data_IF_579145156366
#
_entry.id   IF_579145156366
#
_cell.length_a   1.000
_cell.length_b   1.000
_cell.length_c   1.000
_cell.angle_alpha   90.00
_cell.angle_beta   90.00
_cell.angle_gamma   90.00
#
_symmetry.space_group_name_H-M   'P 1'
#
loop_
_entity.id
_entity.type
_entity.pdbx_description
1 polymer ?
#
# COMPACT_ATOMS: atom_id res chain seq x y z
N UNK A 1 -5.39 14.94 17.41
CA UNK A 1 -5.79 13.92 16.80
C UNK A 1 -5.30 12.78 17.70
N UNK A 2 -5.96 11.35 18.00
CA UNK A 2 -5.70 10.37 18.73
C UNK A 2 -4.59 9.61 17.66
N UNK A 3 -3.51 8.71 17.70
CA UNK A 3 -2.90 8.38 16.89
C UNK A 3 -3.67 6.82 15.48
N UNK A 4 -3.42 6.96 15.06
CA UNK A 4 -3.84 6.02 13.88
C UNK A 4 -3.24 4.87 14.10
N UNK A 5 -3.88 3.96 14.45
CA UNK A 5 -3.38 2.38 15.21
C UNK A 5 -3.88 1.01 14.29
N UNK A 6 -5.05 1.40 12.97
CA UNK A 6 -5.18 0.45 12.38
C UNK A 6 -5.15 0.53 10.68
N UNK A 7 -4.55 -0.48 10.25
CA UNK A 7 -4.53 -0.35 9.00
C UNK A 7 -5.20 -1.48 8.12
N UNK A 8 -5.93 -1.49 7.06
CA UNK A 8 -6.19 -2.52 5.86
C UNK A 8 -5.00 -2.62 5.01
N UNK A 9 -5.10 -3.71 4.52
CA UNK A 9 -4.28 -4.39 3.75
C UNK A 9 -4.96 -5.39 2.82
N UNK A 10 -4.46 -5.21 1.43
CA UNK A 10 -5.00 -5.51 0.52
C UNK A 10 -4.30 -6.73 -0.14
N UNK A 11 -4.89 -8.67 0.17
CA UNK A 11 -4.24 -9.92 -0.53
C UNK A 11 -4.75 -10.68 -0.97
N UNK A 12 -5.73 -10.17 -1.84
CA UNK A 12 -6.81 -10.95 -2.25
C UNK A 12 -6.64 -11.12 -3.36
N UNK A 13 -5.71 -10.35 -4.52
CA UNK A 13 -5.20 -11.10 -6.10
C UNK A 13 -4.47 -12.11 -5.91
N UNK A 14 -4.63 -12.90 -7.62
CA UNK A 14 -3.76 -13.84 -8.25
C UNK A 14 -2.25 -14.42 -7.53
N UNK A 15 -1.91 -12.94 -7.95
CA UNK A 15 -0.24 -12.71 -7.62
C UNK A 15 0.14 -13.65 -9.65
N UNK A 16 -0.28 -13.69 -10.13
CA UNK A 16 0.20 -14.46 -11.40
C UNK A 16 1.38 -14.22 -12.20
N UNK A 17 1.66 -13.18 -12.21
CA UNK A 17 2.99 -12.55 -12.80
C UNK A 17 4.44 -13.53 -12.17
N UNK A 18 3.78 -14.04 -10.71
CA UNK A 18 5.24 -14.35 -10.08
C UNK A 18 5.03 -15.73 -9.73
N UNK A 19 4.30 -16.54 -10.52
CA UNK A 19 3.76 -17.89 -10.50
C UNK A 19 5.21 -18.44 -10.94
N UNK A 20 6.21 -18.35 -11.54
CA UNK A 20 7.67 -18.87 -11.95
C UNK A 20 8.41 -18.97 -10.47
N UNK A 21 8.07 -18.09 -9.59
CA UNK A 21 9.41 -17.96 -8.86
C UNK A 21 7.99 -18.47 -7.43
N UNK A 22 6.85 -18.42 -7.21
CA UNK A 22 5.68 -18.71 -6.08
C UNK A 22 5.75 -20.04 -6.43
N UNK A 23 5.50 -20.62 -7.36
CA UNK A 23 5.24 -21.78 -7.34
C UNK A 23 3.98 -22.15 -7.41
N UNK A 24 3.51 -22.98 -5.97
CA UNK A 24 1.83 -23.19 -5.45
C UNK A 24 1.38 -22.12 -4.36
N UNK A 25 2.22 -21.00 -4.17
CA UNK A 25 2.32 -20.08 -2.65
C UNK A 25 1.71 -18.70 -3.52
N UNK A 26 0.12 -18.44 -2.75
CA UNK A 26 0.01 -17.24 -2.88
C UNK A 26 0.86 -16.12 -2.89
N UNK A 27 0.71 -14.69 -3.94
CA UNK A 27 2.49 -13.87 -3.82
C UNK A 27 2.08 -13.30 -2.53
N UNK A 28 1.28 -12.95 -1.53
CA UNK A 28 1.95 -12.29 0.04
C UNK A 28 2.82 -13.56 0.52
N UNK A 29 2.45 -14.71 0.66
CA UNK A 29 3.54 -15.59 1.44
C UNK A 29 4.98 -16.04 0.03
N UNK A 30 5.15 -15.25 -0.79
CA UNK A 30 6.55 -15.43 -1.49
C UNK A 30 7.49 -15.25 -0.65
N UNK A 31 8.56 -15.25 -0.63
CA UNK A 31 9.77 -15.19 0.28
C UNK A 31 10.39 -14.20 0.01
N UNK A 32 10.60 -13.05 0.63
CA UNK A 32 11.30 -12.07 0.43
C UNK A 32 12.37 -11.82 1.68
N UNK A 33 13.99 -11.85 1.21
CA UNK A 33 14.84 -11.54 2.45
C UNK A 33 14.28 -12.76 3.73
N UNK A 34 14.15 -13.76 3.72
CA UNK A 34 13.83 -14.83 4.39
C UNK A 34 12.24 -15.23 5.35
N UNK A 35 11.22 -13.78 5.03
CA UNK A 35 9.72 -13.90 5.61
C UNK A 35 8.80 -13.66 4.05
N UNK A 36 7.85 -14.24 4.36
CA UNK A 36 6.70 -13.80 3.20
C UNK A 36 6.97 -12.12 3.19
N UNK A 37 6.33 -11.32 1.75
CA UNK A 37 5.95 -10.24 1.73
C UNK A 37 5.10 -9.27 2.27
N UNK A 38 4.07 -10.05 2.92
CA UNK A 38 2.91 -9.78 3.95
C UNK A 38 3.35 -9.32 5.10
N UNK A 39 4.44 -10.53 5.49
CA UNK A 39 4.90 -10.18 6.81
C UNK A 39 5.90 -8.81 7.26
N UNK A 40 6.77 -8.42 5.99
CA UNK A 40 7.34 -7.36 6.11
C UNK A 40 6.31 -6.22 5.96
N UNK A 41 5.69 -6.25 4.84
CA UNK A 41 4.43 -5.54 4.79
C UNK A 41 3.83 -4.85 6.57
N UNK A 42 3.18 -5.92 7.10
CA UNK A 42 2.82 -5.81 8.37
C UNK A 42 3.83 -5.52 9.70
N UNK A 43 5.06 -5.75 9.45
CA UNK A 43 6.20 -5.47 10.64
C UNK A 43 6.78 -3.99 10.37
N UNK A 44 6.92 -3.54 9.14
CA UNK A 44 6.65 -2.52 8.62
C UNK A 44 5.81 -1.60 8.95
N UNK A 45 4.63 -1.81 8.90
CA UNK A 45 3.40 -0.91 9.52
C UNK A 45 3.45 -0.68 11.43
N UNK A 46 3.68 -2.09 11.41
CA UNK A 46 4.04 -1.96 12.95
C UNK A 46 4.88 -1.41 13.72
N UNK A 47 6.05 -1.07 13.18
CA UNK A 47 7.19 -0.36 13.42
C UNK A 47 7.18 1.13 13.56
N UNK A 48 6.08 1.63 12.15
CA UNK A 48 5.44 3.08 11.94
C UNK A 48 4.24 3.18 12.86
N UNK A 49 4.01 2.09 13.88
CA UNK A 49 2.70 2.38 15.08
C UNK A 49 1.74 2.04 14.92
N UNK A 50 1.22 1.25 14.20
CA UNK A 50 -0.19 0.15 13.70
C UNK A 50 -0.27 -0.62 14.59
N UNK A 51 -1.21 -1.19 15.09
CA UNK A 51 -1.09 -2.22 16.09
C UNK A 51 -2.52 -2.95 15.45
N UNK A 52 -3.64 -3.09 14.80
CA UNK A 52 -4.49 -3.55 14.39
C UNK A 52 -5.18 -3.51 13.08
N UNK A 53 -4.29 -5.11 12.43
CA UNK A 53 -4.29 -5.12 10.92
C UNK A 53 -6.06 -5.93 10.10
N UNK A 54 -6.67 -5.40 9.48
CA UNK A 54 -7.41 -6.08 8.92
C UNK A 54 -7.29 -6.45 7.37
N UNK A 55 -6.52 -7.13 7.12
CA UNK A 55 -5.87 -7.99 5.80
C UNK A 55 -6.94 -9.11 5.08
N UNK A 56 -7.16 -8.50 3.57
CA UNK A 56 -8.95 -8.45 2.94
C UNK A 56 -7.76 -9.58 2.30
N UNK A 57 -8.27 -11.22 2.31
CA UNK A 57 -7.95 -12.07 1.25
C UNK A 57 -8.78 -12.81 0.52
N UNK A 58 -8.46 -13.01 -0.91
CA UNK A 58 -9.21 -13.80 -1.78
C UNK A 58 -8.62 -15.06 -2.33
N UNK A 59 -7.78 -14.98 -3.64
CA UNK A 59 -7.14 -16.19 -4.15
C UNK A 59 -6.36 -16.97 -2.91
N UNK A 60 -6.70 -18.46 -3.13
CA UNK A 60 -5.66 -19.21 -1.41
C UNK A 60 -5.96 -18.35 -0.49
N UNK A 61 -6.79 -17.84 0.58
CA UNK A 61 -6.73 -16.77 1.19
C UNK A 61 -6.41 -17.82 2.97
N UNK A 62 -7.38 -19.34 2.29
CA UNK A 62 -6.75 -20.16 3.52
C UNK A 62 -5.78 -20.65 3.80
N UNK A 63 -4.91 -20.71 2.37
CA UNK A 63 -3.23 -20.58 2.84
C UNK A 63 -2.70 -19.52 3.96
N UNK A 64 -2.80 -18.40 3.26
CA UNK A 64 -2.56 -17.17 4.20
C UNK A 64 -2.85 -17.01 5.33
N UNK A 65 -4.12 -17.29 5.90
CA UNK A 65 -4.63 -17.34 7.12
C UNK A 65 -3.81 -18.32 8.17
N UNK A 66 -3.64 -19.36 7.09
CA UNK A 66 -3.01 -20.82 7.78
C UNK A 66 -1.47 -20.66 8.34
N UNK A 67 -0.88 -19.94 7.19
CA UNK A 67 0.29 -19.36 7.75
C UNK A 67 0.27 -18.70 8.95
N UNK A 68 -0.61 -17.13 9.47
CA UNK A 68 -0.13 -16.59 10.68
C UNK A 68 -0.91 -16.77 11.32
N UNK A 69 -1.88 -18.40 11.71
CA UNK A 69 -2.40 -18.57 12.28
C UNK A 69 -1.61 -18.91 13.75
N UNK A 70 -0.85 -19.21 13.77
CA UNK A 70 -0.05 -19.52 14.86
C UNK A 70 1.23 -18.24 15.79
N UNK A 71 0.87 -16.88 14.76
CA UNK A 71 1.78 -16.09 14.79
C UNK A 71 1.46 -14.78 15.83
N UNK A 72 1.49 -15.03 17.24
CA UNK A 72 0.88 -14.24 18.07
C UNK A 72 1.23 -12.38 17.84
N UNK A 73 1.84 -12.33 16.86
CA UNK A 73 2.86 -10.72 17.06
C UNK A 73 1.89 -9.99 16.22
N UNK A 74 1.02 -10.05 15.54
CA UNK A 74 0.18 -9.65 14.86
C UNK A 74 -1.36 -10.23 15.20
N UNK A 75 -2.01 -8.33 15.06
CA UNK A 75 -3.39 -8.38 15.74
C UNK A 75 -4.33 -8.44 14.38
N UNK A 76 -4.39 -9.45 13.84
CA UNK A 76 -5.28 -9.89 12.41
C UNK A 76 -6.54 -10.05 12.41
N UNK A 77 -7.44 -9.00 11.80
CA UNK A 77 -8.64 -9.46 11.89
C UNK A 77 -8.93 -9.70 10.02
N UNK A 78 -9.28 -10.86 9.68
CA UNK A 78 -9.44 -11.69 8.50
C UNK A 78 -10.77 -11.18 7.67
N UNK A 79 -10.64 -10.75 6.39
CA UNK A 79 -11.41 -10.60 6.36
C UNK A 79 -11.73 -11.27 4.54
N UNK A 80 -12.93 -12.12 4.26
CA UNK A 80 -12.64 -12.38 3.43
C UNK A 80 -13.62 -11.88 1.69
N UNK A 81 -12.71 -11.91 0.49
CA UNK A 81 -13.31 -11.41 -1.05
C UNK A 81 -13.60 -12.50 -1.39
N UNK A 82 -14.52 -13.02 -1.78
CA UNK A 82 -15.15 -14.19 -2.88
C UNK A 82 -15.03 -13.74 -4.31
N UNK A 83 -14.99 -12.14 -4.06
CA UNK A 83 -15.26 -11.67 -5.65
C UNK A 83 -13.68 -10.99 -6.04
N UNK A 84 -12.95 -11.56 -5.66
CA UNK A 84 -11.21 -11.44 -5.60
C UNK A 84 -10.90 -11.57 -7.21
N UNK A 85 -11.52 -11.90 -8.12
CA UNK A 85 -10.95 -11.74 -9.36
C UNK A 85 -11.71 -10.47 -10.32
N UNK A 86 -12.40 -9.40 -9.48
CA UNK A 86 -12.42 -8.00 -9.50
C UNK A 86 -11.45 -7.46 -9.70
N UNK A 87 -11.76 -5.69 -9.57
CA UNK A 87 -10.48 -4.98 -9.50
C UNK A 87 -10.52 -4.56 -7.81
N UNK A 88 -9.50 -4.00 -7.22
CA UNK A 88 -9.00 -4.20 -6.00
C UNK A 88 -9.83 -3.47 -5.10
N UNK A 89 -10.32 -2.31 -5.79
CA UNK A 89 -11.70 -1.53 -5.09
C UNK A 89 -12.47 -2.10 -4.41
N UNK A 90 -13.01 -3.21 -5.51
CA UNK A 90 -14.13 -4.42 -4.46
C UNK A 90 -13.48 -4.91 -3.32
N UNK A 91 -12.47 -5.22 -2.95
CA UNK A 91 -11.45 -5.78 -1.87
C UNK A 91 -11.38 -4.82 -0.87
N UNK A 92 -10.99 -3.73 -0.85
CA UNK A 92 -11.42 -2.96 0.34
C UNK A 92 -13.12 -2.40 0.41
N UNK A 93 -13.98 -2.65 0.10
CA UNK A 93 -15.08 -2.45 0.28
C UNK A 93 -15.52 -3.58 1.27
N UNK A 94 -14.82 -4.65 0.96
CA UNK A 94 -15.15 -5.78 2.14
C UNK A 94 -15.17 -5.23 3.91
N UNK A 95 -13.79 -4.58 3.83
CA UNK A 95 -13.15 -4.15 5.19
C UNK A 95 -14.47 -2.67 5.68
N UNK A 96 -14.89 -2.50 4.84
CA UNK A 96 -16.01 -1.76 5.63
C UNK A 96 -16.61 -1.07 7.29
N UNK A 97 -17.03 -2.22 7.44
CA UNK A 97 -17.65 -2.64 8.66
C UNK A 97 -16.42 -3.04 9.51
N UNK A 98 -15.09 -3.21 9.50
CA UNK A 98 -13.99 -3.51 10.26
C UNK A 98 -13.05 -1.95 10.05
N UNK A 99 -13.96 -1.23 9.91
CA UNK A 99 -12.60 0.19 9.85
C UNK A 99 -13.51 1.08 10.82
N UNK A 100 -12.20 1.31 11.70
CA UNK A 100 -13.25 2.78 12.46
C UNK A 100 -12.44 4.17 13.29
N UNK A 101 -13.00 5.12 12.21
CA UNK A 101 -12.03 5.89 11.75
C UNK A 101 -10.62 6.16 11.18
N UNK A 102 -9.90 6.83 10.69
CA UNK A 102 -8.78 7.44 10.06
C UNK A 102 -7.97 5.70 10.19
N UNK A 103 -7.60 5.33 8.53
CA UNK A 103 -6.47 3.95 8.79
C UNK A 103 -5.66 4.24 7.78
N UNK A 104 -4.30 3.46 7.72
CA UNK A 104 -3.84 3.13 6.53
C UNK A 104 -3.91 2.22 6.09
N UNK A 105 -3.97 2.37 4.58
CA UNK A 105 -4.46 1.63 3.47
C UNK A 105 -2.77 0.81 2.56
N UNK A 106 -3.14 -0.49 2.56
CA UNK A 106 -1.64 -0.89 2.65
C UNK A 106 -1.73 -1.74 0.69
N UNK A 107 -0.86 -2.07 0.26
CA UNK A 107 -1.09 -3.44 -0.94
C UNK A 107 -0.15 -4.18 0.07
N UNK A 108 -0.66 -5.65 0.09
CA UNK A 108 0.45 -6.68 0.36
C UNK A 108 1.56 -7.43 -0.41
N UNK A 109 1.92 -6.78 -1.57
CA UNK A 109 3.00 -6.21 -2.32
C UNK A 109 3.76 -5.82 -2.38
N UNK A 110 4.04 -4.54 -1.72
CA UNK A 110 4.61 -3.30 -1.72
C UNK A 110 5.59 -2.96 -0.27
N UNK A 111 6.66 -3.61 -0.74
CA UNK A 111 7.71 -3.62 0.30
C UNK A 111 8.48 -1.92 0.68
N UNK A 112 8.51 -0.85 1.69
CA UNK A 112 8.49 0.19 2.26
C UNK A 112 9.42 0.25 3.53
N UNK A 113 10.15 1.60 4.14
CA UNK A 113 10.82 1.59 4.78
C UNK A 113 9.50 2.36 6.07
N UNK A 114 9.63 2.08 7.37
CA UNK A 114 8.69 2.05 8.25
C UNK A 114 9.05 3.32 8.99
N UNK A 115 9.83 4.72 8.26
CA UNK A 115 9.94 5.75 8.75
C UNK A 115 8.71 6.57 7.68
N UNK A 116 8.95 5.96 6.46
CA UNK A 116 8.13 6.60 5.41
C UNK A 116 6.32 6.56 5.93
N UNK A 117 6.32 5.25 6.43
CA UNK A 117 4.65 5.54 6.97
C UNK A 117 4.91 6.09 8.46
N UNK A 118 5.24 6.03 9.03
CA UNK A 118 5.28 6.51 10.45
C UNK A 118 5.18 8.52 9.92
N UNK A 119 5.58 8.95 8.92
CA UNK A 119 5.62 10.37 8.32
C UNK A 119 4.49 10.24 7.90
N UNK A 120 4.21 9.14 6.83
CA UNK A 120 2.11 9.65 6.85
C UNK A 120 1.40 9.79 7.48
N UNK A 121 1.71 8.65 8.62
CA UNK A 121 0.91 8.60 10.04
C UNK A 121 0.33 10.12 10.80
N UNK A 122 1.79 10.66 10.61
CA UNK A 122 1.95 12.11 11.48
C UNK A 122 0.87 13.29 10.46
N UNK A 123 0.46 12.82 9.17
CA UNK A 123 -0.20 13.99 8.41
C UNK A 123 -1.69 14.39 8.64
N UNK A 124 -1.88 15.37 8.86
CA UNK A 124 -3.04 15.68 9.54
C UNK A 124 -4.20 15.59 8.20
N UNK A 125 -5.20 14.69 8.19
CA UNK A 125 -5.98 14.25 7.92
C UNK A 125 -7.70 15.23 7.93
N UNK A 126 -8.68 15.10 7.33
CA UNK A 126 -9.71 15.69 6.91
C UNK A 126 -11.03 14.55 6.64
N UNK A 127 -12.00 14.52 7.75
CA UNK A 127 -12.79 13.42 7.15
C UNK A 127 -13.49 12.91 6.41
N UNK A 128 -12.91 13.69 5.02
CA UNK A 128 -13.70 13.67 4.13
C UNK A 128 -12.25 13.53 3.02
N UNK A 129 -11.16 13.44 2.75
CA UNK A 129 -10.08 13.43 2.24
C UNK A 129 -9.12 11.88 2.45
N UNK A 130 -8.10 11.63 1.28
CA UNK A 130 -7.25 10.56 1.66
C UNK A 130 -5.63 11.24 1.51
N UNK A 131 -4.87 11.08 1.57
CA UNK A 131 -4.17 11.03 1.59
C UNK A 131 -3.10 10.06 1.07
N UNK A 132 -2.06 10.25 -0.46
CA UNK A 132 -1.71 8.86 -1.14
C UNK A 132 0.01 9.43 -1.01
N UNK A 133 0.59 8.62 -0.29
CA UNK A 133 2.33 9.12 -0.58
C UNK A 133 2.83 8.51 -1.72
N UNK A 134 3.61 9.58 -2.66
CA UNK A 134 3.73 9.38 -3.66
C UNK A 134 5.33 9.39 -3.99
N UNK A 135 5.83 8.89 -4.73
CA UNK A 135 7.44 9.30 -5.60
C UNK A 135 7.54 10.42 -6.46
N UNK A 136 8.52 11.40 -5.89
CA UNK A 136 9.11 11.91 -7.14
C UNK A 136 10.21 11.73 -7.65
N UNK A 137 10.70 11.06 -7.41
CA UNK A 137 12.08 10.70 -8.02
C UNK A 137 12.08 9.71 -9.01
N UNK A 138 10.98 10.11 -10.23
CA UNK A 138 10.59 9.49 -11.24
C UNK A 138 11.66 8.44 -12.17
N UNK A 139 13.41 9.13 -12.25
CA UNK A 139 14.32 8.38 -12.72
C UNK A 139 15.07 7.10 -11.98
N UNK A 140 14.54 6.94 -11.24
CA UNK A 140 14.71 5.97 -10.15
C UNK A 140 13.63 4.72 -10.11
N UNK A 141 12.33 4.70 -10.66
CA UNK A 141 11.11 3.65 -10.32
C UNK A 141 11.65 3.30 -11.49
N UNK A 142 11.91 1.98 -11.20
CA UNK A 142 12.08 0.42 -11.58
C UNK A 142 11.19 -0.16 -12.64
N UNK A 143 10.16 0.04 -12.71
CA UNK A 143 9.02 -0.49 -13.85
C UNK A 143 8.03 0.93 -13.94
N UNK A 144 8.53 1.73 -14.30
CA UNK A 144 7.26 3.06 -14.69
C UNK A 144 6.52 2.70 -15.48
N UNK A 145 6.65 1.77 -16.48
CA UNK A 145 5.68 1.16 -17.62
C UNK A 145 4.33 0.55 -17.15
N UNK A 146 4.41 -0.07 -15.64
CA UNK A 146 3.37 -0.29 -15.20
C UNK A 146 3.04 0.48 -14.01
N UNK A 147 3.80 1.38 -13.63
CA UNK A 147 3.48 2.68 -12.64
C UNK A 147 2.26 3.32 -12.86
N UNK A 148 1.33 3.59 -11.68
CA UNK A 148 0.40 4.33 -11.26
C UNK A 148 0.99 6.13 -11.56
N UNK A 149 0.82 6.37 -12.51
CA UNK A 149 1.54 8.00 -12.93
C UNK A 149 0.13 8.90 -11.47
N UNK A 150 0.81 9.83 -11.21
CA UNK A 150 -0.04 10.94 -10.47
C UNK A 150 0.55 12.76 -10.85
N UNK A 151 -0.51 13.03 -11.06
CA UNK A 151 -0.13 14.55 -11.64
C UNK A 151 -0.70 15.59 -10.49
N UNK A 152 0.17 16.56 -9.85
CA UNK A 152 -0.18 17.31 -8.71
C UNK A 152 -0.80 18.75 -9.63
N UNK A 153 -1.62 19.24 -8.23
CA UNK A 153 -1.17 20.85 -8.28
C UNK A 153 -1.34 21.31 -7.00
N UNK A 154 -0.20 21.36 -6.35
CA UNK A 154 0.44 21.92 -4.80
C UNK A 154 0.22 20.63 -4.13
N UNK A 155 -0.63 20.50 -2.90
CA UNK A 155 -0.82 19.47 -2.53
C UNK A 155 -1.75 18.30 -3.11
N UNK A 156 -2.53 19.08 -3.55
CA UNK A 156 -3.46 18.35 -4.17
C UNK A 156 -3.31 17.42 -5.40
N UNK A 157 -3.54 16.51 -5.66
CA UNK A 157 -3.57 15.55 -6.73
C UNK A 157 -4.73 15.44 -8.02
N UNK A 158 -4.60 16.15 -8.80
CA UNK A 158 -6.11 16.37 -10.14
C UNK A 158 -6.37 15.41 -10.76
N UNK A 159 -4.51 14.21 -10.91
CA UNK A 159 -4.99 13.23 -12.20
C UNK A 159 -4.19 11.84 -11.51
N UNK A 160 -4.74 10.82 -11.67
CA UNK A 160 -4.11 9.72 -11.24
C UNK A 160 -4.44 8.24 -12.19
N UNK A 161 -3.53 7.64 -12.27
CA UNK A 161 -3.92 6.56 -13.41
C UNK A 161 -2.51 5.75 -14.54
N UNK A 162 -2.13 4.93 -15.24
CA UNK A 162 -1.46 4.48 -15.14
C UNK A 162 -1.26 5.34 -16.94
N UNK A 163 -1.78 5.08 -17.82
CA UNK A 163 -1.94 5.95 -18.74
C UNK A 163 -2.06 7.68 -19.24
N UNK A 164 -2.01 8.17 -17.98
CA UNK A 164 -1.81 9.91 -17.84
C UNK A 164 -0.56 10.05 -18.64
N UNK A 165 -0.90 11.60 -19.12
CA UNK A 165 0.70 12.00 -19.82
C UNK A 165 1.10 12.70 -19.09
N UNK A 166 0.71 13.48 -18.35
CA UNK A 166 1.36 14.77 -17.65
C UNK A 166 1.20 14.04 -16.46
N UNK A 167 2.75 13.56 -15.57
CA UNK A 167 2.84 13.47 -14.04
C UNK A 167 3.77 13.90 -13.88
N UNK A 168 4.10 14.46 -12.30
CA UNK A 168 5.08 14.70 -11.83
C UNK A 168 5.60 13.48 -10.71
N UNK A 169 5.18 12.70 -10.26
CA UNK A 169 5.12 11.35 -9.38
C UNK A 169 4.66 10.25 -9.73
N UNK A 170 4.87 9.10 -8.49
CA UNK A 170 4.33 7.95 -8.64
C UNK A 170 3.49 7.60 -7.43
N UNK A 171 2.23 6.84 -7.63
CA UNK A 171 1.76 6.27 -6.48
C UNK A 171 2.42 4.57 -5.75
N UNK A 172 2.87 5.22 -4.71
CA UNK A 172 3.79 3.99 -4.12
C UNK A 172 2.96 2.80 -2.92
N UNK A 173 1.55 2.92 -3.48
CA UNK A 173 0.52 2.16 -2.94
C UNK A 173 0.15 2.27 -1.36
N UNK A 174 1.02 3.50 -0.81
CA UNK A 174 0.68 3.30 1.41
C UNK A 174 -0.20 4.88 1.11
N UNK A 175 -1.55 4.68 1.64
CA UNK A 175 -2.79 5.58 1.57
C UNK A 175 -3.12 5.54 3.14
N UNK A 176 -2.56 6.95 3.68
CA UNK A 176 -4.03 7.61 4.73
C UNK A 176 -4.98 7.75 4.22
N UNK A 177 -6.48 7.53 4.84
CA UNK A 177 -7.42 7.44 4.27
C UNK A 177 -8.67 7.85 5.83
N UNK A 178 -9.38 8.44 5.31
CA UNK A 178 -10.74 8.88 6.12
C UNK A 178 -11.58 8.05 5.30
N UNK A 179 -12.83 6.98 6.65
CA UNK A 179 -13.84 6.27 5.88
C UNK A 179 -14.71 6.97 4.68
N UNK A 180 -14.79 8.04 4.75
CA UNK A 180 -14.87 8.49 3.40
C UNK A 180 -14.91 7.89 2.37
N UNK A 181 -13.60 7.00 1.92
CA UNK A 181 -13.13 6.44 0.94
C UNK A 181 -14.22 5.03 0.21
N UNK A 182 -14.67 4.58 1.25
CA UNK A 182 -15.91 3.69 0.79
C UNK A 182 -17.11 4.44 0.15
N UNK A 183 -17.29 5.61 0.19
CA UNK A 183 -18.25 6.31 -0.27
C UNK A 183 -18.26 6.37 -1.78
N UNK A 184 -17.00 6.49 -1.90
CA UNK A 184 -16.44 7.22 -3.06
C UNK A 184 -15.96 6.24 -3.96
N UNK A 185 -15.79 4.75 -3.55
CA UNK A 185 -15.41 3.53 -4.46
C UNK A 185 -17.06 3.10 -4.22
N UNK A 186 -18.08 3.24 -3.53
CA UNK A 186 -19.38 2.54 -4.13
C UNK A 186 -19.82 3.41 -4.93
N UNK A 187 -19.56 4.30 -5.02
CA UNK A 187 -20.41 5.58 -6.27
C UNK A 187 -19.50 5.41 -7.16
N UNK A 188 -18.18 4.87 -7.52
CA UNK A 188 -17.29 4.51 -8.65
C UNK A 188 -17.63 3.04 -9.65
N UNK A 189 -18.49 2.36 -8.73
CA UNK A 189 -18.84 0.69 -9.15
C UNK A 189 -19.03 1.07 -10.64
N UNK A 190 -18.92 0.10 -11.68
CA UNK A 190 -19.88 -0.13 -12.88
C UNK A 190 -19.57 -1.33 -13.02
N UNK A 191 -21.05 -2.28 -12.83
CA UNK A 191 -21.40 -3.42 -13.43
C UNK A 191 -20.64 -3.74 -11.68
N UNK A 192 -20.85 -3.74 -10.60
CA UNK A 192 -20.45 -3.89 -9.38
C UNK A 192 -18.70 -4.38 -9.67
N UNK A 193 -18.09 -3.42 -10.10
CA UNK A 193 -16.81 -3.38 -9.99
C UNK A 193 -16.24 -2.24 -9.95
N UNK A 194 -15.30 -1.82 -9.42
CA UNK A 194 -14.27 -0.70 -9.28
C UNK A 194 -12.88 -1.07 -8.68
N UNK A 195 -11.68 -0.33 -9.02
CA UNK A 195 -10.68 -0.19 -8.92
C UNK A 195 -10.16 0.86 -7.78
N UNK A 196 -9.43 0.53 -6.96
CA UNK A 196 -9.19 2.03 -6.14
C UNK A 196 -8.25 3.33 -6.83
N UNK A 197 -8.10 3.48 -8.21
CA UNK A 197 -8.13 4.45 -8.77
C UNK A 197 -9.30 4.91 -9.26
N UNK A 198 -10.37 4.51 -9.64
CA UNK A 198 -11.37 4.78 -9.82
C UNK A 198 -12.27 5.94 -8.67
N UNK A 199 -12.18 4.96 -7.44
CA UNK A 199 -12.67 6.07 -6.60
C UNK A 199 -11.49 7.30 -6.47
N UNK A 200 -10.12 7.02 -6.27
CA UNK A 200 -9.56 8.33 -6.44
C UNK A 200 -9.21 9.24 -7.23
N UNK A 201 -9.51 8.64 -8.47
CA UNK A 201 -9.71 9.81 -9.48
C UNK A 201 -10.95 10.62 -9.80
N UNK A 202 -12.09 9.95 -8.79
CA UNK A 202 -13.38 10.80 -8.26
C UNK A 202 -13.16 12.08 -7.08
N UNK A 203 -12.33 11.56 -6.17
CA UNK A 203 -12.01 12.51 -4.78
C UNK A 203 -10.83 13.62 -5.76
N UNK A 204 -9.76 13.32 -6.84
CA UNK A 204 -9.04 14.10 -7.46
C UNK A 204 -9.43 15.50 -7.85
N UNK A 205 -10.59 14.97 -8.44
CA UNK A 205 -11.94 15.92 -9.53
C UNK A 205 -12.63 16.97 -8.81
N UNK A 206 -12.44 16.50 -7.46
CA UNK A 206 -13.16 17.44 -6.47
C UNK A 206 -11.97 17.77 -5.22
N UNK A 207 -10.88 17.85 -5.35
CA UNK A 207 -9.77 18.33 -4.36
C UNK A 207 -9.92 17.29 -3.01
N UNK A 208 -10.40 16.42 -3.29
CA UNK A 208 -10.17 15.42 -1.84
C UNK A 208 -9.27 14.37 -1.59
N UNK A 209 -8.13 14.73 -2.66
CA UNK A 209 -6.99 13.39 -2.74
C UNK A 209 -5.51 13.97 -2.96
N UNK A 210 -5.22 14.48 -1.46
CA UNK A 210 -3.91 15.31 -1.18
C UNK A 210 -2.35 13.83 -2.04
N UNK A 211 -1.57 14.49 -2.02
CA UNK A 211 0.01 13.61 -2.12
C UNK A 211 0.64 14.00 -1.00
N UNK A 212 1.29 13.10 -0.67
CA UNK A 212 2.60 13.13 0.89
C UNK A 212 3.45 12.69 0.08
N UNK A 213 4.71 13.50 -0.55
CA UNK A 213 6.00 13.02 -1.06
C UNK A 213 7.10 12.32 0.25
N UNK A 214 7.08 11.28 -0.38
CA UNK A 214 8.40 10.05 0.43
C UNK A 214 9.50 10.69 0.35
N UNK A 215 10.21 11.74 0.10
CA UNK A 215 11.26 12.18 -0.29
C UNK A 215 12.27 11.44 -0.48
N UNK A 216 13.26 11.12 0.57
CA UNK A 216 14.33 9.73 0.16
C UNK A 216 13.75 8.77 0.85
N UNK A 217 12.26 8.37 0.84
CA UNK A 217 11.72 7.09 1.28
C UNK A 217 11.92 6.08 0.39
N UNK A 218 12.12 4.97 0.97
CA UNK A 218 12.40 3.78 -0.51
C UNK A 218 10.79 2.72 -0.20
N UNK A 219 10.54 2.22 -1.55
CA UNK A 219 9.43 1.40 -1.25
C UNK A 219 9.78 0.62 -2.99
N UNK A 220 8.99 -0.67 -3.23
CA UNK A 220 9.01 -1.51 -4.27
C UNK A 220 7.82 -1.74 -4.54
N UNK A 221 7.15 -2.26 -5.49
CA UNK A 221 5.89 -3.15 -5.65
C UNK A 221 6.79 -4.69 -6.13
N UNK A 222 6.34 -5.65 -5.59
CA UNK A 222 6.92 -6.89 -6.42
C UNK A 222 5.92 -7.75 -6.62
N UNK A 223 6.18 -7.34 -8.12
CA UNK A 223 5.04 -7.89 -9.46
C UNK A 223 5.53 -9.04 -9.83
N UNK A 224 6.92 -8.93 -10.05
CA UNK A 224 7.94 -9.75 -11.08
C UNK A 224 8.43 -10.71 -10.48
N UNK A 225 9.61 -11.60 -11.00
CA UNK A 225 11.11 -12.01 -10.78
C UNK A 225 11.96 -11.16 -10.69
N UNK A 226 12.06 -9.92 -11.51
CA UNK A 226 12.57 -8.92 -11.90
C UNK A 226 12.49 -7.42 -10.82
N UNK A 227 11.33 -7.24 -10.57
CA UNK A 227 11.28 -6.35 -9.06
C UNK A 227 11.48 -7.44 -8.16
N UNK A 228 11.06 -8.67 -7.81
CA UNK A 228 11.45 -8.78 -6.43
C UNK A 228 13.22 -9.37 -6.25
N UNK A 229 13.82 -9.62 -7.43
CA UNK A 229 15.66 -9.27 -7.47
C UNK A 229 15.42 -7.96 -6.82
N UNK A 230 15.26 -6.83 -7.52
CA UNK A 230 15.66 -5.36 -7.39
C UNK A 230 15.28 -5.47 -5.74
N UNK A 231 14.44 -5.34 -5.48
CA UNK A 231 13.53 -5.18 -4.35
C UNK A 231 14.83 -5.51 -2.97
N UNK A 232 15.39 -7.01 -3.50
CA UNK A 232 16.34 -7.62 -2.63
C UNK A 232 17.44 -6.79 -2.53
N UNK A 233 17.67 -6.64 -3.46
CA UNK A 233 19.30 -5.29 -3.74
C UNK A 233 18.74 -4.58 -3.23
N UNK A 234 17.81 -3.72 -3.22
CA UNK A 234 17.28 -2.33 -2.04
C UNK A 234 17.53 -2.61 -0.83
N UNK A 235 16.50 -3.49 -0.35
CA UNK A 235 16.14 -3.53 0.70
C UNK A 235 17.30 -4.77 1.80
N UNK A 236 18.15 -5.97 0.90
CA UNK A 236 19.06 -7.02 1.44
C UNK A 236 20.49 -6.47 1.76
N UNK A 237 20.85 -4.91 2.20
CA UNK A 237 21.87 -4.71 2.93
C UNK A 237 21.88 -4.08 3.74
N UNK A 238 22.09 -4.19 5.38
CA UNK A 238 21.75 -3.87 6.47
C UNK A 238 22.22 -2.25 5.58
N UNK A 239 21.43 -0.72 5.79
CA UNK A 239 22.22 0.65 5.51
C UNK A 239 23.21 0.71 6.01
N UNK A 240 24.67 1.18 5.28
CA UNK A 240 25.77 1.50 5.74
C UNK A 240 25.23 2.30 7.21
N UNK A 241 26.24 2.25 8.12
CA UNK A 241 26.15 2.82 9.44
C UNK A 241 26.59 4.54 9.07
N UNK A 242 26.82 4.88 8.06
CA UNK A 242 27.59 5.79 7.50
C UNK A 242 25.80 7.21 7.60
N UNK A 243 25.01 6.34 7.35
CA UNK A 243 23.54 7.88 7.11
C UNK A 243 22.98 8.15 8.35
N UNK A 244 23.39 7.01 9.32
CA UNK A 244 22.83 7.26 10.80
C UNK A 244 23.98 8.27 12.14
N UNK A 245 24.83 8.61 11.42
CA UNK A 245 25.96 9.97 12.27
C UNK A 245 25.23 11.10 11.58
N UNK A 246 24.76 11.47 10.14
CA UNK A 246 24.81 12.39 9.92
C UNK A 246 23.27 13.38 10.06
N UNK A 247 22.61 12.82 10.79
CA UNK A 247 21.10 13.41 11.22
C UNK A 247 21.62 13.80 13.10
N UNK A 248 22.70 13.32 13.56
CA UNK A 248 22.64 13.58 14.55
C UNK A 248 23.48 15.12 14.90
N UNK A 249 25.11 15.11 14.04
CA UNK A 249 25.83 16.13 13.69
C UNK A 249 25.33 17.78 13.40
N UNK A 250 23.58 17.55 13.46
CA UNK A 250 23.22 18.87 12.96
C UNK A 250 21.68 19.66 13.54
N UNK A 251 22.19 19.12 14.95
CA UNK A 251 21.54 20.07 15.93
C UNK A 251 22.58 20.76 16.96
#
# INVERSE_FOLDING_TARGET
MSPIKQAVILAAGNGSRLASVSGSLPKPLVDFNGKPILEHVMLAAEEAGIEEFTVVVGYRGDVIKSHFARDPRFNITWVENPDYHKANGVSLLKARHHVHGPFLLLMSDHIFQPQTAAALLQQPIQNDEVILAVDEKLDAIFDMDDATKVCRMGDYIIEIGKQIRCYDAVDTGMFLCSPVIFGWLQTSKTDDNCSLSDGMRQMARRRKLRAFDIADGMWQDIDSPATLAYAEGLFGFPLPTFFAEKVIASV
#
